data_IF_316091254457
#
_entry.id   IF_316091254457
#
_cell.length_a   1.000
_cell.length_b   1.000
_cell.length_c   1.000
_cell.angle_alpha   90.00
_cell.angle_beta   90.00
_cell.angle_gamma   90.00
#
_symmetry.space_group_name_H-M   'P 1'
#
loop_
_entity.id
_entity.type
_entity.pdbx_description
1 polymer ?
#
# COMPACT_ATOMS: atom_id res chain seq x y z
N UNK A 1 7.80 16.89 14.84
CA UNK A 1 6.52 15.91 14.99
C UNK A 1 6.87 14.29 15.15
N UNK A 2 6.40 13.92 16.50
CA UNK A 2 6.58 12.50 16.89
C UNK A 2 4.94 11.77 15.65
N UNK A 3 5.96 11.07 15.25
CA UNK A 3 4.78 10.42 14.12
C UNK A 3 5.07 8.61 14.82
N UNK A 4 4.46 8.37 15.84
CA UNK A 4 4.47 6.84 16.42
C UNK A 4 4.23 5.77 15.02
N UNK A 5 5.66 5.15 14.86
CA UNK A 5 6.09 4.16 13.71
C UNK A 5 5.12 3.18 13.99
N UNK A 6 3.64 3.48 13.22
CA UNK A 6 2.55 2.62 13.37
C UNK A 6 3.07 1.23 11.87
N UNK A 7 3.13 0.26 12.51
CA UNK A 7 3.32 -0.98 11.57
C UNK A 7 1.99 -1.86 11.31
N UNK A 8 1.62 -2.31 10.60
CA UNK A 8 0.20 -2.91 10.52
C UNK A 8 0.37 -4.21 11.07
N UNK A 9 -0.66 -4.63 11.63
CA UNK A 9 -1.09 -6.10 11.84
C UNK A 9 -1.69 -6.80 11.29
N UNK A 10 -2.12 -8.04 11.56
CA UNK A 10 -2.91 -9.25 11.01
C UNK A 10 -4.03 -8.53 9.99
N UNK A 11 -4.22 -8.41 9.48
CA UNK A 11 -5.71 -8.22 8.64
C UNK A 11 -5.32 -6.82 8.30
N UNK A 12 -4.39 -5.76 8.37
CA UNK A 12 -4.51 -4.46 8.32
C UNK A 12 -3.75 -4.26 6.97
N UNK A 13 -4.18 -3.14 6.34
CA UNK A 13 -3.52 -2.80 5.08
C UNK A 13 -3.05 -1.30 5.70
N UNK A 14 -2.21 -0.72 4.76
CA UNK A 14 -2.11 0.93 4.69
C UNK A 14 -3.00 1.76 3.81
N UNK A 15 -3.58 2.69 4.61
CA UNK A 15 -4.42 3.57 4.42
C UNK A 15 -4.17 5.05 4.32
N UNK A 16 -4.29 6.34 3.73
CA UNK A 16 -4.18 7.41 3.70
C UNK A 16 -4.76 8.40 3.30
N UNK A 17 -5.48 9.32 4.07
CA UNK A 17 -6.79 10.43 3.45
C UNK A 17 -6.30 11.09 2.05
N UNK A 18 -6.79 11.37 1.03
CA UNK A 18 -6.69 11.80 -0.11
C UNK A 18 -6.51 12.84 -0.54
N UNK A 19 -5.12 13.11 -0.85
CA UNK A 19 -4.31 14.29 -0.90
C UNK A 19 -3.22 14.47 0.11
N UNK A 20 -2.99 13.53 1.39
CA UNK A 20 -2.23 13.54 2.24
C UNK A 20 -0.94 12.40 1.69
N UNK A 21 0.05 12.39 2.88
CA UNK A 21 0.99 11.73 2.76
C UNK A 21 1.29 11.03 4.24
N UNK A 22 0.58 11.16 5.06
CA UNK A 22 0.32 10.81 6.45
C UNK A 22 -0.50 9.28 6.72
N UNK A 23 0.01 8.42 6.64
CA UNK A 23 -0.36 6.98 6.25
C UNK A 23 -0.52 6.37 7.43
N UNK A 24 -1.46 5.30 7.83
CA UNK A 24 -2.02 4.57 8.81
C UNK A 24 -2.62 3.27 8.35
N UNK A 25 -1.70 2.56 9.43
CA UNK A 25 -2.83 0.59 9.57
C UNK A 25 -4.40 0.43 10.09
N UNK A 26 -5.17 0.08 9.08
CA UNK A 26 -6.12 -0.14 9.50
C UNK A 26 -6.69 -1.73 8.53
N UNK A 27 -7.89 -2.16 9.31
CA UNK A 27 -8.92 -3.14 8.34
C UNK A 27 -9.51 -2.70 8.05
N UNK A 28 -9.90 -2.82 6.83
CA UNK A 28 -11.12 -2.33 5.64
C UNK A 28 -12.01 -2.86 5.73
N UNK A 29 -13.67 -2.41 5.27
CA UNK A 29 -14.65 -2.96 5.14
C UNK A 29 -14.68 -3.72 3.71
N UNK A 30 -15.42 -4.58 3.66
CA UNK A 30 -16.20 -5.27 2.26
C UNK A 30 -16.73 -4.19 1.44
N UNK A 31 -17.28 -3.13 1.80
CA UNK A 31 -17.76 -1.89 1.36
C UNK A 31 -17.71 -1.12 0.87
N UNK A 32 -17.42 -0.52 -0.16
CA UNK A 32 -16.47 1.23 -0.36
C UNK A 32 -17.31 2.10 -0.35
N UNK A 33 -17.44 3.24 0.13
CA UNK A 33 -18.06 4.26 -0.32
C UNK A 33 -17.56 5.37 -1.63
N UNK A 34 -18.47 5.02 -2.49
CA UNK A 34 -18.21 6.10 -3.62
C UNK A 34 -16.70 5.72 -4.36
N UNK A 35 -16.32 4.12 -4.21
CA UNK A 35 -15.47 3.52 -4.43
C UNK A 35 -14.01 4.23 -3.14
N UNK A 36 -13.91 4.67 -2.15
CA UNK A 36 -13.28 4.90 -1.29
C UNK A 36 -13.22 3.41 -0.09
N UNK A 37 -12.41 3.61 0.17
CA UNK A 37 -11.89 2.38 1.35
C UNK A 37 -12.95 2.83 2.92
N UNK A 38 -13.08 1.80 3.67
CA UNK A 38 -13.85 2.60 4.75
C UNK A 38 -13.01 1.82 5.89
N UNK A 39 -12.13 2.45 6.58
CA UNK A 39 -11.14 2.14 7.14
C UNK A 39 -11.83 1.89 8.98
N UNK A 40 -10.92 0.61 9.55
CA UNK A 40 -11.30 0.27 10.94
C UNK A 40 -10.14 0.38 11.73
N UNK A 41 -9.73 1.59 12.62
CA UNK A 41 -8.71 1.93 13.27
C UNK A 41 -9.12 1.33 14.54
N UNK A 42 -7.70 0.12 15.34
CA UNK A 42 -7.03 -0.10 15.86
C UNK A 42 -7.04 1.28 17.25
N UNK A 43 -7.33 1.14 18.43
CA UNK A 43 -7.47 2.51 19.60
C UNK A 43 -5.65 2.71 19.35
N UNK A 44 -4.49 2.73 19.15
CA UNK A 44 -3.52 3.09 19.43
C UNK A 44 -3.29 4.18 18.08
N UNK A 45 -4.19 3.59 16.94
CA UNK A 45 -4.22 4.33 15.69
C UNK A 45 -5.24 5.14 15.31
N UNK A 46 -5.98 5.40 15.40
CA UNK A 46 -6.97 6.19 16.14
C UNK A 46 -6.37 7.77 17.19
N UNK A 47 -5.49 7.38 18.22
CA UNK A 47 -5.03 8.08 18.76
C UNK A 47 -3.71 8.79 17.96
N UNK A 48 -3.62 8.11 17.29
CA UNK A 48 -2.49 8.92 16.24
C UNK A 48 -2.89 10.14 14.97
N UNK A 49 -4.30 9.28 14.40
CA UNK A 49 -5.18 10.26 14.06
C UNK A 49 -5.68 11.28 14.42
N UNK A 50 -6.31 11.35 16.01
CA UNK A 50 -6.47 12.38 16.51
C UNK A 50 -5.50 13.74 16.60
N UNK A 51 -4.25 12.67 17.10
CA UNK A 51 -2.58 13.66 17.03
C UNK A 51 -2.52 14.43 15.86
N UNK A 52 -2.86 13.75 14.60
CA UNK A 52 -2.31 14.41 13.52
C UNK A 52 -3.37 15.30 12.75
N UNK A 53 -4.37 15.47 12.99
CA UNK A 53 -5.58 16.33 12.81
C UNK A 53 -5.04 17.27 13.50
N UNK A 54 -5.19 17.45 15.00
CA UNK A 54 -5.08 18.73 15.60
C UNK A 54 -3.82 19.26 15.01
N UNK A 55 -2.76 18.44 15.10
CA UNK A 55 -1.31 19.42 14.79
C UNK A 55 -1.26 20.30 13.13
N UNK A 56 -2.28 19.46 12.50
CA UNK A 56 -2.75 19.86 11.03
C UNK A 56 -3.82 21.09 11.14
N UNK A 57 -4.57 21.17 11.83
CA UNK A 57 -5.25 22.33 12.42
C UNK A 57 -4.42 23.21 12.97
N UNK A 58 -3.78 23.06 13.92
CA UNK A 58 -2.69 24.14 14.54
C UNK A 58 -1.90 24.70 13.47
N UNK A 59 -1.52 24.14 12.30
CA UNK A 59 -0.52 24.86 11.53
C UNK A 59 -1.24 25.42 10.56
N UNK A 60 -2.08 25.09 10.13
CA UNK A 60 -3.25 25.85 9.04
C UNK A 60 -4.73 25.40 9.18
N UNK A 61 -5.08 26.24 9.94
CA UNK A 61 -7.05 25.87 10.62
C UNK A 61 -7.79 26.51 9.22
N UNK A 62 -7.42 26.89 8.39
CA UNK A 62 -7.86 27.96 6.99
C UNK A 62 -8.00 26.64 6.40
N UNK A 63 -7.25 25.62 6.39
CA UNK A 63 -7.48 24.37 5.63
C UNK A 63 -7.65 23.06 6.08
N UNK A 64 -6.99 23.00 7.30
CA UNK A 64 -7.47 21.91 8.52
C UNK A 64 -8.36 21.93 9.11
N UNK A 65 -9.46 22.13 8.84
CA UNK A 65 -10.66 22.78 9.85
C UNK A 65 -11.23 21.75 11.12
N UNK A 66 -10.97 20.29 10.97
CA UNK A 66 -11.16 19.52 11.97
C UNK A 66 -10.15 19.23 13.04
N UNK A 67 -10.64 19.04 14.45
CA UNK A 67 -9.95 18.88 15.26
C UNK A 67 -10.62 16.89 15.85
N UNK A 68 -10.41 16.46 16.65
CA UNK A 68 -10.22 15.54 17.42
C UNK A 68 -10.13 15.31 18.78
N UNK A 69 -10.96 14.88 19.93
CA UNK A 69 -10.63 14.34 21.33
C UNK A 69 -11.00 13.01 21.87
N UNK A 70 -10.48 12.60 22.27
CA UNK A 70 -11.11 11.56 23.41
C UNK A 70 -11.38 11.56 24.43
N UNK A 71 -12.23 11.29 25.00
CA UNK A 71 -13.25 11.16 25.92
C UNK A 71 -13.32 9.64 26.62
N UNK A 72 -12.49 9.31 27.78
CA UNK A 72 -12.66 7.72 27.78
C UNK A 72 -12.22 7.01 26.49
N UNK A 73 -13.36 6.13 26.03
CA UNK A 73 -13.13 5.19 24.65
C UNK A 73 -13.94 5.79 23.62
N UNK A 74 -14.26 7.05 23.64
CA UNK A 74 -14.98 7.68 22.64
C UNK A 74 -14.36 8.52 22.11
N UNK A 75 -13.77 8.43 20.81
CA UNK A 75 -13.25 9.64 19.64
C UNK A 75 -14.40 10.67 19.38
N UNK A 76 -14.56 12.23 20.14
CA UNK A 76 -14.98 13.16 19.14
C UNK A 76 -14.32 13.51 18.13
N UNK A 77 -14.62 13.65 16.76
CA UNK A 77 -14.05 14.70 15.91
C UNK A 77 -15.31 15.62 15.29
N UNK A 78 -14.57 16.90 15.23
CA UNK A 78 -15.38 17.85 15.37
C UNK A 78 -15.18 18.43 13.77
N UNK A 79 -15.86 17.99 12.96
CA UNK A 79 -15.57 18.94 11.44
C UNK A 79 -16.52 20.35 11.45
N UNK A 80 -15.74 21.18 10.83
CA UNK A 80 -16.31 22.32 10.77
C UNK A 80 -17.47 22.41 10.01
N UNK A 81 -17.48 22.02 8.48
CA UNK A 81 -17.98 22.36 7.55
C UNK A 81 -20.25 22.38 8.07
N UNK A 82 -20.24 21.83 8.99
CA UNK A 82 -21.74 20.95 10.03
C UNK A 82 -21.10 21.42 10.87
N UNK A 83 -20.09 22.10 12.23
CA UNK A 83 -20.23 22.05 13.32
C UNK A 83 -20.77 21.07 14.05
N UNK A 84 -20.79 19.78 13.64
CA UNK A 84 -21.14 18.74 14.21
C UNK A 84 -20.51 17.95 14.74
N UNK A 85 -20.46 17.58 16.04
CA UNK A 85 -19.39 16.85 16.49
C UNK A 85 -19.46 15.20 16.21
N UNK A 86 -18.97 14.36 15.69
CA UNK A 86 -19.39 13.01 15.32
C UNK A 86 -18.86 12.34 16.70
N UNK A 87 -19.70 11.51 17.07
CA UNK A 87 -19.16 10.70 18.62
C UNK A 87 -19.12 9.67 17.58
N UNK A 88 -17.42 8.70 17.90
CA UNK A 88 -16.98 7.53 17.02
C UNK A 88 -16.89 6.37 18.66
N UNK A 89 -17.72 5.46 19.09
CA UNK A 89 -17.73 4.38 19.80
C UNK A 89 -16.93 3.85 18.81
N UNK A 90 -15.38 2.65 19.65
CA UNK A 90 -15.33 1.75 19.38
C UNK A 90 -16.23 0.35 18.75
N UNK A 91 -15.75 -0.13 17.95
CA UNK A 91 -16.89 -1.76 17.20
C UNK A 91 -16.53 -2.56 18.59
N UNK A 92 -17.23 -3.54 18.12
CA UNK A 92 -17.13 -5.24 18.75
C UNK A 92 -15.77 -5.78 18.61
N UNK A 93 -14.85 -5.05 17.95
CA UNK A 93 -13.63 -5.54 17.92
C UNK A 93 -12.89 -4.33 18.41
N UNK A 94 -12.76 -3.48 19.24
CA UNK A 94 -12.13 -2.44 19.52
C UNK A 94 -11.66 -1.14 18.49
N UNK A 95 -12.61 -1.65 16.90
CA UNK A 95 -12.01 -0.01 16.31
C UNK A 95 -12.74 0.48 15.63
N UNK A 96 -11.95 2.20 15.15
CA UNK A 96 -12.86 3.27 15.26
C UNK A 96 -13.04 3.60 13.80
N UNK A 97 -14.35 3.88 13.52
CA UNK A 97 -14.79 4.16 11.96
C UNK A 97 -14.57 5.54 11.93
N UNK A 98 -12.96 6.24 11.50
CA UNK A 98 -12.72 7.87 11.74
C UNK A 98 -13.21 8.14 10.27
N UNK A 99 -14.11 8.73 10.16
CA UNK A 99 -14.38 9.71 8.30
C UNK A 99 -14.94 9.00 8.06
N UNK A 100 -16.04 8.10 8.47
CA UNK A 100 -17.02 7.10 7.80
C UNK A 100 -18.01 7.76 6.77
N UNK A 101 -17.99 7.29 5.96
CA UNK A 101 -18.49 8.17 4.38
C UNK A 101 -18.98 8.77 4.55
N UNK A 102 -17.77 10.17 5.65
CA UNK A 102 -17.51 11.41 5.46
C UNK A 102 -15.92 11.99 4.22
N UNK A 103 -15.01 10.89 4.36
CA UNK A 103 -13.73 11.42 4.26
C UNK A 103 -13.19 10.16 2.97
N UNK A 104 -12.57 11.14 2.30
CA UNK A 104 -11.98 9.43 0.77
C UNK A 104 -10.61 8.61 1.84
N UNK A 105 -10.84 7.78 1.63
CA UNK A 105 -9.97 7.45 2.62
C UNK A 105 -9.56 6.37 1.30
N UNK A 106 -8.27 6.14 0.98
CA UNK A 106 -7.34 5.39 -0.13
C UNK A 106 -6.22 4.62 0.60
N UNK A 107 -6.33 2.74 -0.58
CA UNK A 107 -5.26 2.11 0.21
C UNK A 107 -3.65 2.82 -0.06
N UNK A 108 -2.73 2.47 0.32
CA UNK A 108 -2.07 2.84 -0.06
C UNK A 108 -0.66 2.22 0.91
N UNK A 109 0.91 2.75 0.79
CA UNK A 109 1.98 1.76 0.61
C UNK A 109 2.78 2.60 2.15
N UNK A 110 3.63 2.16 3.17
CA UNK A 110 4.50 2.75 3.85
C UNK A 110 5.55 3.67 3.38
N UNK A 111 5.75 4.35 4.16
CA UNK A 111 6.87 5.45 3.19
C UNK A 111 8.09 4.95 3.39
N UNK A 112 8.53 4.87 2.11
CA UNK A 112 9.59 4.21 1.73
C UNK A 112 10.78 4.92 1.82
N UNK A 113 12.17 4.86 1.63
CA UNK A 113 13.09 5.71 1.20
C UNK A 113 13.45 5.92 -0.05
N UNK A 114 13.61 6.99 -0.92
CA UNK A 114 13.51 6.53 -2.47
C UNK A 114 14.81 6.15 -2.61
N UNK A 115 16.23 6.73 -1.84
CA UNK A 115 17.11 6.90 -1.86
C UNK A 115 17.65 5.13 -1.67
N UNK A 116 16.85 4.20 -1.10
CA UNK A 116 17.43 2.83 -1.15
C UNK A 116 16.78 2.10 -2.08
N UNK A 117 15.94 2.40 -3.00
CA UNK A 117 14.91 1.99 -3.73
C UNK A 117 16.10 2.07 -5.31
N UNK A 118 16.36 3.70 -5.18
CA UNK A 118 17.46 3.63 -6.08
C UNK A 118 19.03 2.68 -6.33
N UNK A 119 18.90 2.81 -5.04
CA UNK A 119 20.28 1.80 -4.43
C UNK A 119 20.05 0.62 -5.01
N UNK A 120 18.99 -0.45 -4.95
CA UNK A 120 18.45 -1.63 -5.51
C UNK A 120 18.78 -1.50 -6.78
N UNK A 121 17.71 -0.32 -7.54
CA UNK A 121 17.95 -0.66 -8.88
C UNK A 121 18.75 -0.15 -10.16
N UNK A 122 20.04 0.58 -9.07
CA UNK A 122 21.32 0.14 -9.57
C UNK A 122 22.51 -1.22 -8.96
N UNK A 123 21.80 -1.63 -8.45
CA UNK A 123 22.75 -3.04 -8.19
C UNK A 123 22.27 -4.19 -8.91
N UNK A 124 22.97 -4.44 -10.07
CA UNK A 124 23.32 -4.75 -11.41
C UNK A 124 23.46 -6.12 -11.13
N UNK A 125 24.41 -6.03 -10.23
CA UNK A 125 24.71 -8.04 -9.30
C UNK A 125 23.38 -8.48 -8.91
N UNK A 126 22.45 -8.01 -8.69
CA UNK A 126 21.19 -8.85 -8.32
C UNK A 126 19.99 -9.51 -9.25
N UNK A 127 20.44 -9.00 -10.54
CA UNK A 127 20.39 -9.03 -11.95
C UNK A 127 20.76 -9.52 -12.96
N UNK A 128 21.89 -10.13 -12.13
CA UNK A 128 23.01 -11.42 -12.78
C UNK A 128 21.57 -13.06 -13.23
N UNK A 129 21.71 -13.53 -14.22
CA UNK A 129 20.66 -14.46 -13.67
C UNK A 129 20.96 -15.94 -13.61
N UNK A 130 20.31 -16.75 -12.94
CA UNK A 130 21.20 -17.73 -12.45
C UNK A 130 20.68 -19.15 -13.62
N UNK A 131 20.86 -20.40 -13.14
CA UNK A 131 21.08 -21.29 -14.25
C UNK A 131 19.13 -21.71 -14.60
N UNK A 132 18.56 -21.55 -15.80
CA UNK A 132 17.25 -21.71 -16.08
C UNK A 132 16.46 -20.58 -15.65
N UNK A 133 17.11 -19.02 -15.42
CA UNK A 133 16.06 -18.35 -15.12
C UNK A 133 15.91 -17.52 -16.88
N UNK A 134 14.99 -16.83 -17.20
CA UNK A 134 14.50 -16.11 -18.31
C UNK A 134 14.64 -14.80 -17.84
N UNK A 135 15.11 -13.65 -18.58
CA UNK A 135 14.48 -12.44 -18.68
C UNK A 135 13.02 -11.89 -19.12
N UNK A 136 12.85 -11.62 -17.82
CA UNK A 136 11.23 -10.31 -18.01
C UNK A 136 11.19 -8.82 -17.88
N UNK A 137 10.27 -8.64 -18.60
CA UNK A 137 10.60 -6.76 -17.89
C UNK A 137 8.81 -6.31 -17.99
N UNK A 138 8.21 -5.50 -17.89
CA UNK A 138 7.12 -4.82 -18.15
C UNK A 138 7.67 -3.33 -18.88
N UNK A 139 7.57 -3.64 -20.09
CA UNK A 139 7.43 -2.63 -21.14
C UNK A 139 6.49 -1.69 -21.10
N UNK A 140 6.90 -0.49 -19.92
CA UNK A 140 5.93 1.02 -20.26
C UNK A 140 6.48 2.06 -21.13
N UNK A 141 7.97 1.85 -21.41
CA UNK A 141 8.68 3.33 -21.87
C UNK A 141 9.79 2.49 -22.56
N UNK A 142 10.07 1.27 -22.61
CA UNK A 142 11.77 1.06 -23.20
C UNK A 142 13.01 1.59 -22.53
N UNK A 143 12.51 1.60 -21.16
CA UNK A 143 13.87 2.14 -20.23
C UNK A 143 13.70 0.58 -18.92
N UNK A 144 12.52 0.32 -18.80
CA UNK A 144 12.33 -0.29 -17.75
C UNK A 144 13.39 -1.19 -17.68
N UNK A 145 13.99 -1.96 -16.45
CA UNK A 145 14.79 -2.50 -16.04
C UNK A 145 14.31 -4.57 -16.45
N UNK A 146 15.52 -5.17 -16.90
CA UNK A 146 15.08 -6.60 -17.08
C UNK A 146 15.48 -7.20 -15.84
N UNK A 147 14.42 -8.31 -15.38
CA UNK A 147 14.53 -9.24 -14.22
C UNK A 147 14.75 -10.61 -14.47
N UNK A 148 15.53 -11.07 -14.11
CA UNK A 148 15.48 -12.87 -14.34
C UNK A 148 14.73 -13.62 -13.14
N UNK A 149 13.79 -14.62 -14.16
CA UNK A 149 12.87 -15.33 -13.27
C UNK A 149 12.59 -16.69 -13.19
N UNK A 150 12.18 -17.36 -12.85
CA UNK A 150 11.57 -18.87 -13.34
C UNK A 150 10.25 -18.58 -14.12
N UNK A 151 10.27 -19.02 -15.50
CA UNK A 151 8.69 -19.15 -15.28
C UNK A 151 7.53 -19.79 -14.51
N UNK A 152 6.28 -19.67 -14.42
CA UNK A 152 5.19 -20.27 -13.77
C UNK A 152 5.33 -21.74 -14.67
N UNK A 153 5.68 -22.27 -13.23
CA UNK A 153 5.14 -24.31 -13.16
C UNK A 153 3.92 -24.21 -13.83
N UNK A 154 2.56 -23.85 -13.64
CA UNK A 154 1.40 -23.94 -13.66
C UNK A 154 1.19 -23.60 -15.22
N UNK A 155 1.46 -22.24 -15.34
CA UNK A 155 1.18 -21.63 -17.02
C UNK A 155 2.20 -21.70 -18.05
N UNK A 156 3.86 -21.87 -17.59
CA UNK A 156 4.84 -21.57 -18.14
C UNK A 156 4.86 -20.33 -18.35
N UNK A 157 5.34 -19.79 -19.67
CA UNK A 157 5.78 -18.39 -20.25
C UNK A 157 4.81 -18.52 -21.22
N UNK A 158 3.78 -17.58 -21.14
CA UNK A 158 3.04 -16.54 -22.16
C UNK A 158 2.97 -15.27 -21.27
N UNK A 159 2.48 -14.69 -22.86
CA UNK A 159 2.25 -13.15 -22.02
C UNK A 159 1.46 -12.96 -21.06
N UNK A 160 0.61 -13.95 -20.28
CA UNK A 160 0.43 -13.74 -19.20
C UNK A 160 0.79 -14.46 -18.20
N UNK A 161 2.01 -14.78 -18.49
CA UNK A 161 2.94 -15.60 -17.55
C UNK A 161 3.20 -14.56 -16.14
N UNK A 162 3.03 -15.45 -15.09
CA UNK A 162 3.10 -14.85 -13.33
C UNK A 162 4.79 -15.48 -13.15
N UNK A 163 6.00 -14.62 -13.50
CA UNK A 163 7.19 -15.08 -13.23
C UNK A 163 7.69 -14.99 -11.66
N UNK A 164 8.58 -16.07 -11.33
CA UNK A 164 8.82 -16.48 -10.02
C UNK A 164 10.28 -15.91 -9.98
N UNK A 165 10.34 -15.14 -8.86
CA UNK A 165 11.93 -14.15 -9.36
C UNK A 165 11.94 -14.63 -7.72
N UNK A 166 13.64 -14.84 -7.30
CA UNK A 166 14.39 -15.08 -6.16
C UNK A 166 14.13 -14.12 -5.10
N UNK A 167 14.66 -14.07 -3.89
CA UNK A 167 14.22 -13.20 -3.24
C UNK A 167 14.81 -11.66 -3.60
N UNK A 168 16.14 -12.36 -4.06
CA UNK A 168 17.09 -10.92 -4.20
C UNK A 168 16.57 -10.25 -5.58
N UNK A 169 16.07 -10.75 -6.46
CA UNK A 169 15.59 -9.99 -7.86
C UNK A 169 13.64 -9.73 -7.49
N UNK A 170 13.00 -10.47 -6.49
CA UNK A 170 12.09 -9.57 -5.88
C UNK A 170 11.83 -8.39 -5.17
N UNK A 171 12.88 -8.10 -4.44
CA UNK A 171 13.76 -7.22 -3.73
C UNK A 171 13.40 -5.38 -4.80
N UNK A 172 14.41 -6.40 -6.36
CA UNK A 172 14.59 -5.22 -7.24
C UNK A 172 13.36 -5.10 -8.01
N UNK A 173 12.63 -5.87 -7.98
CA UNK A 173 11.12 -5.72 -8.81
C UNK A 173 10.40 -4.63 -7.84
N UNK A 174 9.89 -4.62 -6.52
CA UNK A 174 9.09 -4.13 -5.43
C UNK A 174 9.67 -2.82 -5.61
N UNK A 175 11.08 -2.34 -5.42
CA UNK A 175 11.71 -1.06 -5.52
C UNK A 175 11.41 -0.31 -6.92
N UNK A 176 11.20 -1.07 -8.09
CA UNK A 176 10.60 -0.97 -9.18
C UNK A 176 9.50 -0.35 -9.60
N UNK A 177 8.43 -1.53 -8.66
CA UNK A 177 7.24 -0.63 -8.67
C UNK A 177 6.87 0.53 -8.08
N UNK A 178 7.77 0.66 -6.73
CA UNK A 178 7.81 1.79 -6.13
C UNK A 178 7.69 3.07 -6.78
N UNK A 179 8.97 3.00 -7.43
CA UNK A 179 9.99 3.95 -8.43
C UNK A 179 8.83 4.41 -9.37
N UNK A 180 7.96 3.67 -10.49
CA UNK A 180 7.26 3.86 -11.44
C UNK A 180 6.22 4.52 -10.46
N UNK A 181 5.33 4.20 -9.72
CA UNK A 181 4.19 4.95 -9.16
C UNK A 181 4.94 6.54 -8.30
N UNK A 182 6.05 6.32 -7.79
CA UNK A 182 6.32 7.77 -7.63
C UNK A 182 6.34 8.89 -9.09
N UNK A 183 6.50 8.28 -9.89
CA UNK A 183 6.75 8.88 -11.83
C UNK A 183 5.41 8.84 -12.00
N UNK A 184 4.21 7.72 -11.76
CA UNK A 184 3.08 7.60 -12.70
C UNK A 184 1.68 7.49 -11.14
N UNK A 185 1.70 8.13 -10.59
CA UNK A 185 0.71 8.36 -9.20
C UNK A 185 -0.28 8.04 -9.46
N UNK A 186 -1.20 8.17 -10.54
CA UNK A 186 -2.50 7.86 -11.14
C UNK A 186 -2.56 7.14 -11.59
N UNK A 187 -1.52 5.73 -11.89
CA UNK A 187 -2.50 4.56 -13.20
C UNK A 187 -1.21 3.34 -13.01
N UNK A 188 -0.38 3.60 -11.30
CA UNK A 188 0.80 2.68 -10.98
C UNK A 188 0.13 1.67 -9.77
N UNK A 189 0.26 0.40 -10.28
CA UNK A 189 0.48 -0.36 -8.52
C UNK A 189 1.44 -0.21 -7.66
N UNK A 190 1.31 -0.11 -6.48
CA UNK A 190 2.04 -0.08 -5.46
C UNK A 190 2.55 -1.31 -4.48
N UNK A 191 3.69 -1.75 -3.59
CA UNK A 191 4.10 -2.46 -3.30
C UNK A 191 5.21 -2.46 -2.36
N UNK A 192 5.25 -3.25 -0.97
CA UNK A 192 5.77 -2.47 -0.08
C UNK A 192 6.23 -4.46 0.60
N UNK A 193 7.07 -4.72 1.39
CA UNK A 193 7.36 -5.71 2.17
C UNK A 193 6.89 -5.73 3.51
N UNK A 194 5.90 -6.59 3.80
CA UNK A 194 5.93 -6.77 5.21
C UNK A 194 6.72 -8.14 6.13
N UNK A 195 7.37 -7.98 6.54
CA UNK A 195 8.42 -9.20 7.06
C UNK A 195 9.08 -9.67 5.35
N UNK A 196 8.69 -11.41 5.27
CA UNK A 196 8.37 -11.72 3.98
C UNK A 196 7.55 -12.03 2.92
N UNK A 197 6.55 -11.22 3.15
CA UNK A 197 5.77 -11.21 2.34
C UNK A 197 5.84 -9.69 2.12
N UNK A 198 5.22 -10.01 0.07
CA UNK A 198 5.20 -9.06 -0.95
C UNK A 198 3.39 -8.15 -0.46
N UNK A 199 3.22 -7.12 -0.22
CA UNK A 199 2.05 -6.49 -0.40
C UNK A 199 2.13 -6.32 -1.51
N UNK A 200 0.86 -6.03 -2.35
CA UNK A 200 0.84 -5.51 -4.03
C UNK A 200 -0.62 -5.16 -3.66
N UNK A 201 -0.98 -3.87 -3.75
CA UNK A 201 -2.17 -3.26 -4.04
C UNK A 201 -2.37 -2.60 -5.79
N UNK A 202 -3.05 -3.30 -6.31
CA UNK A 202 -3.58 -3.37 -7.43
C UNK A 202 -4.55 -1.65 -7.91
N UNK A 203 -3.98 -1.09 -8.99
CA UNK A 203 -4.54 0.31 -8.92
C UNK A 203 -5.61 0.37 -9.90
N UNK A 204 -5.94 -0.38 -10.22
CA UNK A 204 -7.45 -0.98 -11.39
C UNK A 204 -8.44 -1.40 -10.18
N UNK A 205 -8.31 -2.27 -9.06
CA UNK A 205 -8.89 -2.96 -9.09
C UNK A 205 -9.09 -2.60 -7.10
N UNK A 206 -8.40 -1.10 -7.03
CA UNK A 206 -8.24 -0.40 -5.33
C UNK A 206 -9.70 0.08 -4.96
N UNK A 207 -10.79 0.48 -6.17
CA UNK A 207 -12.10 0.99 -5.90
C UNK A 207 -12.88 0.09 -5.45
N UNK A 208 -13.09 -1.12 -6.14
CA UNK A 208 -13.39 -2.11 -6.12
C UNK A 208 -14.27 -2.73 -4.65
N UNK A 209 -15.85 -3.32 -4.68
CA UNK A 209 -15.67 -4.04 -2.99
C UNK A 209 -15.36 -5.25 -3.13
N UNK A 210 -15.33 -5.36 -1.88
CA UNK A 210 -14.55 -6.73 -1.57
C UNK A 210 -13.01 -6.39 -1.62
N UNK A 211 -12.30 -5.76 -2.50
CA UNK A 211 -10.73 -5.71 -2.58
C UNK A 211 -9.76 -6.06 -1.70
N UNK A 212 -9.01 -6.76 -1.30
CA UNK A 212 -7.86 -6.29 -0.50
C UNK A 212 -6.51 -6.43 -1.29
N UNK A 213 -5.33 -5.84 -0.98
CA UNK A 213 -3.98 -6.27 -1.39
C UNK A 213 -3.89 -7.17 -1.38
N UNK A 214 -3.13 -8.06 -2.59
CA UNK A 214 -2.64 -9.57 -3.12
C UNK A 214 -1.44 -9.47 -1.63
N UNK A 215 -1.78 -11.06 -0.94
CA UNK A 215 -0.27 -11.11 -0.22
C UNK A 215 0.52 -12.27 -0.68
N UNK A 216 1.40 -11.87 -1.26
CA UNK A 216 2.03 -12.91 -2.10
C UNK A 216 3.53 -13.43 -0.80
N UNK A 217 3.65 -14.67 -0.84
CA UNK A 217 4.67 -15.32 -0.10
C UNK A 217 5.12 -15.86 -0.79
N UNK A 218 6.63 -16.24 -0.06
CA UNK A 218 7.70 -17.19 -1.26
C UNK A 218 6.67 -18.84 -1.39
N UNK A 219 6.73 -19.49 -2.62
CA UNK A 219 6.59 -20.66 -3.22
C UNK A 219 7.89 -21.87 -2.09
N UNK A 220 7.66 -22.68 -2.47
CA UNK A 220 8.41 -23.86 -1.39
C UNK A 220 9.92 -23.56 -1.73
N UNK A 221 10.14 -23.10 -3.35
CA UNK A 221 11.81 -23.31 -4.00
C UNK A 221 12.10 -21.41 -3.68
N UNK A 222 11.01 -20.82 -2.38
CA UNK A 222 11.72 -19.72 -2.09
C UNK A 222 11.67 -18.45 -3.30
N UNK A 223 10.78 -18.86 -3.68
CA UNK A 223 10.48 -17.94 -5.10
C UNK A 223 8.80 -16.91 -5.32
N UNK A 224 9.29 -15.90 -5.50
CA UNK A 224 8.04 -14.73 -5.17
C UNK A 224 7.47 -14.78 -6.72
N UNK A 225 5.73 -14.92 -6.50
CA UNK A 225 5.19 -14.42 -7.75
C UNK A 225 4.69 -13.51 -7.55
N UNK A 226 5.32 -12.42 -8.73
CA UNK A 226 4.57 -11.14 -8.75
C UNK A 226 3.83 -11.06 -10.15
N UNK A 227 3.20 -9.48 -9.70
CA UNK A 227 2.17 -9.32 -10.49
C UNK A 227 1.41 -10.54 -11.66
N UNK A 228 0.46 -11.37 -11.14
CA UNK A 228 -0.07 -11.86 -12.36
C UNK A 228 -1.01 -11.02 -13.32
N UNK A 229 -1.50 -10.29 -12.55
CA UNK A 229 -1.99 -9.22 -13.59
C UNK A 229 -0.99 -8.19 -14.46
N UNK A 230 0.04 -8.39 -14.32
CA UNK A 230 1.11 -7.70 -15.31
C UNK A 230 1.15 -8.39 -16.51
N UNK A 231 1.33 -7.18 -17.45
CA UNK A 231 1.75 -7.63 -19.01
C UNK A 231 3.26 -8.26 -19.22
N UNK A 232 3.38 -9.03 -18.46
CA UNK A 232 4.95 -9.36 -18.49
C UNK A 232 5.52 -9.75 -19.96
N UNK A 233 6.78 -9.65 -20.34
CA UNK A 233 7.52 -9.50 -21.71
C UNK A 233 8.38 -10.42 -21.42
N UNK A 234 9.23 -10.85 -22.34
CA UNK A 234 10.31 -11.92 -22.74
C UNK A 234 11.23 -10.72 -22.96
N UNK A 235 12.28 -10.45 -22.26
CA UNK A 235 13.19 -9.38 -22.84
C UNK A 235 14.54 -10.67 -23.48
N UNK A 236 15.30 -10.92 -24.65
CA UNK A 236 15.80 -11.20 -25.74
C UNK A 236 17.41 -10.46 -25.30
#
# INVERSE_FOLDING_TARGET
MYTPNLTATDGEVYVALLDTTQVFPATIEENRWNGFTVPRFRRTVAESIATWLNTMHDHDPGKWTDTATFDGDVLTVLETEEHRPDRIEPDENDRYAIGYRGWCWILTVPPSDPQADAGLLADSVRLVPEDGEILVTINIDGTDPVFPSLASEIYGWSRAGCPRFRRTVAEVVVAWIRDTARKYPGGSDLAYWEGDTIVLVDHQAIGEDGYLPARITAAEDGRFSIGASFEWERAD
#
